data_IF_172585844223
#
_entry.id   IF_172585844223
#
_cell.length_a   1.000
_cell.length_b   1.000
_cell.length_c   1.000
_cell.angle_alpha   90.00
_cell.angle_beta   90.00
_cell.angle_gamma   90.00
#
_symmetry.space_group_name_H-M   'P 1'
#
loop_
_entity.id
_entity.type
_entity.pdbx_description
1 polymer ?
#
# COMPACT_ATOMS: atom_id res chain seq x y z
N UNK A 1 9.10 13.59 4.54
CA UNK A 1 9.65 12.35 3.17
C UNK A 1 11.16 12.18 3.61
N UNK A 2 12.04 13.12 3.62
CA UNK A 2 13.71 12.97 3.70
C UNK A 2 14.19 12.26 4.77
N UNK A 3 13.06 11.74 6.07
CA UNK A 3 13.53 10.69 6.93
C UNK A 3 13.17 9.37 6.17
N UNK A 4 12.03 8.83 5.50
CA UNK A 4 11.53 7.91 4.79
C UNK A 4 10.64 7.22 6.01
N UNK A 5 9.86 6.09 5.62
CA UNK A 5 8.97 5.62 6.57
C UNK A 5 9.95 4.98 7.33
N UNK A 6 9.76 4.83 8.23
CA UNK A 6 10.06 3.48 9.31
C UNK A 6 9.23 2.84 9.31
N UNK A 7 8.99 1.50 9.18
CA UNK A 7 8.22 0.15 9.62
C UNK A 7 9.21 -0.70 10.60
N UNK A 8 8.15 -0.68 11.70
CA UNK A 8 8.49 -2.17 12.99
C UNK A 8 7.93 -2.50 12.47
N UNK A 9 7.99 -3.99 12.62
CA UNK A 9 7.42 -5.62 12.66
C UNK A 9 8.20 -6.25 13.66
N UNK A 10 7.80 -7.32 13.92
CA UNK A 10 7.60 -8.32 15.43
C UNK A 10 9.15 -8.62 15.63
N UNK A 11 9.92 -8.95 14.06
CA UNK A 11 11.27 -9.12 14.88
C UNK A 11 12.32 -8.24 13.94
N UNK A 12 11.51 -7.34 13.66
CA UNK A 12 12.56 -6.13 12.82
C UNK A 12 12.13 -4.88 12.92
N UNK A 13 12.89 -4.09 12.60
CA UNK A 13 12.77 -2.37 12.40
C UNK A 13 13.54 -2.09 10.77
N UNK A 14 12.36 -1.36 9.85
CA UNK A 14 13.47 -1.28 8.83
C UNK A 14 12.58 0.56 8.21
N UNK A 15 13.69 0.94 7.46
CA UNK A 15 13.44 2.61 7.24
C UNK A 15 13.40 2.03 5.74
N UNK A 16 12.06 2.31 5.21
CA UNK A 16 11.86 2.05 3.71
C UNK A 16 12.01 4.08 2.95
N UNK A 17 12.86 4.06 1.97
CA UNK A 17 13.37 5.40 1.48
C UNK A 17 12.33 4.99 -0.24
N UNK A 18 11.21 5.38 0.06
CA UNK A 18 10.36 5.39 -1.34
C UNK A 18 10.01 6.77 -1.78
N UNK A 19 10.11 6.48 -3.58
CA UNK A 19 9.91 7.88 -3.89
C UNK A 19 8.76 8.75 -3.51
N UNK A 20 8.04 9.81 -3.46
CA UNK A 20 7.20 10.18 -2.68
C UNK A 20 6.68 11.74 -3.50
N UNK A 21 5.52 12.00 -3.97
CA UNK A 21 4.91 12.93 -4.83
C UNK A 21 3.86 13.43 -3.79
N UNK A 22 3.64 15.25 -4.20
CA UNK A 22 2.74 15.85 -3.44
C UNK A 22 1.08 15.74 -4.27
N UNK A 23 1.17 15.04 -5.50
CA UNK A 23 -0.30 14.57 -6.60
C UNK A 23 -0.08 13.50 -7.45
N UNK A 24 -0.74 13.36 -7.44
CA UNK A 24 -0.99 12.08 -9.22
C UNK A 24 -0.59 12.16 -9.93
N UNK A 25 -0.21 13.98 -10.63
CA UNK A 25 0.15 14.36 -11.88
C UNK A 25 1.30 14.76 -11.84
N UNK A 26 2.24 14.31 -10.33
CA UNK A 26 3.64 14.50 -10.56
C UNK A 26 4.14 13.46 -10.97
N UNK A 27 3.48 12.15 -11.24
CA UNK A 27 4.42 10.64 -11.53
C UNK A 27 3.91 10.80 -13.00
N UNK A 28 5.42 9.68 -13.50
CA UNK A 28 5.74 9.97 -14.40
C UNK A 28 4.76 8.30 -15.21
N UNK A 29 3.68 8.17 -15.13
CA UNK A 29 3.38 7.22 -15.79
C UNK A 29 3.50 6.67 -16.69
N UNK A 30 4.00 5.48 -16.55
CA UNK A 30 4.02 4.62 -17.78
C UNK A 30 3.35 3.31 -17.91
N UNK A 31 3.04 2.32 -19.14
CA UNK A 31 2.52 1.47 -19.52
C UNK A 31 2.62 0.70 -18.00
N UNK A 32 1.77 -0.52 -17.67
CA UNK A 32 1.96 -1.70 -16.88
C UNK A 32 2.26 -1.20 -15.30
N UNK A 33 2.14 0.32 -15.08
CA UNK A 33 1.92 0.97 -14.01
C UNK A 33 0.46 0.39 -13.29
N UNK A 34 -0.19 0.26 -11.94
CA UNK A 34 -0.77 -0.04 -10.80
C UNK A 34 -1.03 0.68 -9.61
N UNK A 35 -2.28 1.22 -9.46
CA UNK A 35 -2.49 1.62 -8.63
C UNK A 35 -3.27 1.45 -7.68
N UNK A 36 -2.48 1.31 -6.57
CA UNK A 36 -2.99 0.96 -4.81
C UNK A 36 -3.55 1.96 -4.32
N UNK A 37 -5.05 1.89 -4.35
CA UNK A 37 -5.92 3.49 -3.85
C UNK A 37 -5.79 3.25 -2.04
N UNK A 38 -5.06 3.59 -1.29
CA UNK A 38 -4.97 3.36 0.49
C UNK A 38 -6.12 4.70 1.09
N UNK A 39 -6.23 5.73 0.26
CA UNK A 39 -6.83 6.72 0.91
C UNK A 39 -8.70 5.90 1.79
N UNK A 40 -8.89 7.09 2.63
CA UNK A 40 -9.92 6.73 3.08
C UNK A 40 -11.08 7.18 2.40
N UNK A 41 -12.18 6.52 2.29
CA UNK A 41 -13.42 6.37 1.41
C UNK A 41 -13.52 7.55 1.07
N UNK A 42 -13.67 8.76 2.20
CA UNK A 42 -14.23 10.32 2.13
C UNK A 42 -13.13 10.97 0.82
N UNK A 43 -11.99 10.35 1.05
CA UNK A 43 -11.43 11.35 0.20
C UNK A 43 -11.35 10.64 -1.17
N UNK A 44 -11.57 9.69 -1.33
CA UNK A 44 -11.31 8.47 -2.93
C UNK A 44 -11.54 9.48 -3.85
N UNK A 45 -12.99 10.10 -4.19
CA UNK A 45 -13.60 10.34 -4.79
C UNK A 45 -12.34 11.42 -5.94
N UNK A 46 -12.25 12.21 -4.78
CA UNK A 46 -11.01 13.37 -5.63
C UNK A 46 -9.90 12.59 -6.34
N UNK A 47 -9.68 12.23 -5.59
CA UNK A 47 -8.07 11.30 -6.05
C UNK A 47 -8.78 10.35 -7.08
N UNK A 48 -9.33 9.82 -7.33
CA UNK A 48 -9.90 9.34 -8.23
C UNK A 48 -10.32 10.29 -9.76
N UNK A 49 -10.93 10.97 -9.31
CA UNK A 49 -11.00 11.90 -10.37
C UNK A 49 -9.43 12.65 -11.08
N UNK A 50 -8.85 12.88 -10.02
CA UNK A 50 -7.29 13.81 -10.44
C UNK A 50 -6.50 12.35 -10.86
N UNK A 51 -6.44 11.42 -10.76
CA UNK A 51 -5.91 10.45 -11.43
C UNK A 51 -6.38 9.97 -12.77
N UNK A 52 -7.67 9.99 -12.87
CA UNK A 52 -8.48 9.55 -14.19
C UNK A 52 -7.87 10.55 -15.25
N UNK A 53 -7.81 12.23 -15.14
CA UNK A 53 -7.25 12.80 -15.21
C UNK A 53 -6.18 12.75 -16.28
N UNK A 54 -4.91 12.15 -15.56
CA UNK A 54 -3.68 12.12 -16.14
C UNK A 54 -3.54 10.55 -16.24
N UNK A 55 -4.27 9.71 -15.76
CA UNK A 55 -3.72 8.37 -16.37
C UNK A 55 -4.57 7.67 -16.39
N UNK A 56 -5.93 7.88 -17.39
CA UNK A 56 -7.03 6.63 -17.05
C UNK A 56 -6.52 5.61 -17.66
N UNK A 57 -5.77 5.48 -18.04
CA UNK A 57 -5.91 3.65 -18.12
C UNK A 57 -5.34 2.78 -17.54
N UNK A 58 -4.06 3.46 -16.50
CA UNK A 58 -3.89 2.83 -15.12
C UNK A 58 -4.77 1.41 -14.49
N UNK A 59 -4.89 0.44 -13.87
CA UNK A 59 -5.72 -0.45 -13.35
C UNK A 59 -5.70 0.13 -11.76
N UNK A 60 -7.26 0.08 -11.46
CA UNK A 60 -6.64 0.49 -9.57
C UNK A 60 -7.28 -0.38 -9.11
N UNK A 61 -6.71 -0.49 -8.02
CA UNK A 61 -6.98 -1.73 -6.92
C UNK A 61 -7.14 -0.88 -5.19
N UNK A 62 -8.89 -0.98 -5.04
CA UNK A 62 -9.37 -0.10 -4.12
C UNK A 62 -8.95 -1.31 -2.85
N UNK A 63 -8.00 -0.81 -1.79
CA UNK A 63 -7.42 -1.54 -0.09
C UNK A 63 -8.65 -1.15 0.60
N UNK A 64 -9.50 -0.44 0.39
CA UNK A 64 -10.41 -0.43 1.12
C UNK A 64 -11.81 -1.48 1.57
N UNK A 65 -11.90 -1.65 3.06
CA UNK A 65 -12.75 -2.45 3.53
C UNK A 65 -14.19 -1.64 3.10
N UNK A 66 -14.59 -2.07 1.52
CA UNK A 66 -15.91 -1.72 1.28
C UNK A 66 -16.19 -0.84 -0.10
N UNK A 67 -17.72 -1.48 -0.88
CA UNK A 67 -17.99 -1.83 -1.47
C UNK A 67 -18.35 -0.56 -2.63
N UNK A 68 -18.13 0.66 -1.85
CA UNK A 68 -18.47 1.72 -2.42
C UNK A 68 -16.88 2.92 -3.61
N UNK A 69 -15.72 2.30 -2.99
CA UNK A 69 -14.47 3.04 -4.06
C UNK A 69 -14.45 2.00 -5.26
N UNK A 70 -14.72 0.61 -5.38
CA UNK A 70 -15.14 -0.39 -6.37
C UNK A 70 -15.62 0.02 -7.15
N UNK A 71 -17.08 0.79 -7.14
CA UNK A 71 -17.73 1.29 -8.02
C UNK A 71 -17.32 2.68 -8.50
N UNK A 72 -16.92 3.42 -7.85
CA UNK A 72 -16.37 4.77 -8.32
C UNK A 72 -15.23 4.41 -9.17
N UNK A 73 -14.13 3.96 -8.81
CA UNK A 73 -13.24 3.40 -9.53
C UNK A 73 -13.61 2.78 -10.63
N UNK A 74 -14.56 2.04 -11.15
CA UNK A 74 -15.05 1.12 -12.47
C UNK A 74 -15.81 2.22 -13.27
N UNK A 75 -16.41 3.24 -12.82
CA UNK A 75 -17.12 4.07 -13.44
C UNK A 75 -16.18 5.51 -14.39
N UNK A 76 -15.06 5.34 -13.61
CA UNK A 76 -13.49 5.94 -14.36
C UNK A 76 -12.44 5.07 -15.20
N UNK A 77 -12.62 4.04 -14.49
CA UNK A 77 -11.37 2.85 -14.86
C UNK A 77 -11.48 1.86 -15.86
N UNK A 78 -11.15 1.22 -16.59
CA UNK A 78 -11.18 -0.33 -17.20
C UNK A 78 -11.65 -1.41 -16.69
N UNK A 79 -10.03 -1.05 -15.26
CA UNK A 79 -9.94 -2.22 -14.60
C UNK A 79 -10.07 -1.61 -13.36
N UNK A 80 -10.97 -1.72 -12.60
CA UNK A 80 -11.23 -1.55 -10.94
C UNK A 80 -11.25 -2.88 -10.14
N UNK A 81 -10.15 -2.58 -9.31
CA UNK A 81 -10.41 -4.51 -8.62
C UNK A 81 -10.44 -4.17 -6.72
N UNK A 82 -11.23 -4.94 -6.08
CA UNK A 82 -11.25 -4.75 -4.85
C UNK A 82 -10.47 -5.95 -4.66
N UNK A 83 -9.81 -5.37 -2.86
CA UNK A 83 -9.15 -6.54 -1.97
C UNK A 83 -9.56 -6.54 -1.02
N UNK A 84 -9.24 -7.54 -0.33
CA UNK A 84 -9.17 -7.30 1.38
C UNK A 84 -7.94 -7.72 1.69
N UNK A 85 -7.50 -6.83 2.80
CA UNK A 85 -6.34 -6.50 3.01
C UNK A 85 -6.10 -6.75 4.54
N UNK A 86 -5.80 -8.40 4.33
CA UNK A 86 -5.60 -9.15 5.92
C UNK A 86 -4.09 -8.67 6.65
N UNK A 87 -3.87 -7.52 7.03
CA UNK A 87 -2.39 -7.39 7.38
C UNK A 87 -2.88 -6.18 8.49
N UNK A 88 -3.22 -6.55 9.29
CA UNK A 88 -2.65 -5.69 11.29
C UNK A 88 -1.72 -4.82 10.96
N UNK A 89 -2.05 -3.43 10.61
CA UNK A 89 -0.87 -2.25 11.03
C UNK A 89 -1.61 -1.02 11.47
N UNK A 90 -0.56 -0.26 12.16
CA UNK A 90 -0.83 1.07 12.79
C UNK A 90 0.17 2.35 12.09
N UNK A 91 -0.70 3.28 11.95
CA UNK A 91 -0.18 4.40 11.79
C UNK A 91 -0.32 5.26 12.39
N UNK A 92 0.08 5.64 13.84
CA UNK A 92 -0.08 6.34 14.70
C UNK A 92 0.50 7.88 14.84
N UNK A 93 1.42 8.12 14.07
CA UNK A 93 2.74 9.32 14.13
C UNK A 93 3.10 9.91 12.46
N UNK A 94 3.56 10.42 11.72
CA UNK A 94 3.76 10.37 10.65
C UNK A 94 5.53 9.86 10.32
N UNK A 95 5.54 9.12 9.95
CA UNK A 95 6.73 8.68 9.26
C UNK A 95 6.93 7.01 9.98
N UNK A 96 6.14 6.67 10.81
CA UNK A 96 6.37 5.22 11.22
C UNK A 96 4.74 4.84 11.03
N UNK A 97 5.22 3.62 11.00
CA UNK A 97 4.30 1.95 10.59
C UNK A 97 4.39 1.35 11.70
N UNK A 98 3.50 0.34 12.61
CA UNK A 98 3.60 -0.71 13.24
C UNK A 98 3.16 -2.27 12.43
N UNK A 99 3.49 -2.89 11.52
CA UNK A 99 2.96 -4.04 11.21
C UNK A 99 2.89 -4.94 12.05
N UNK A 100 1.51 -5.80 12.80
CA UNK A 100 1.92 -6.76 13.65
C UNK A 100 2.17 -8.48 13.00
N UNK A 101 1.91 -8.66 12.00
CA UNK A 101 1.83 -9.90 11.33
C UNK A 101 2.66 -10.55 10.23
N UNK A 102 4.14 -9.83 10.33
CA UNK A 102 5.34 -10.02 9.74
C UNK A 102 5.85 -10.99 9.92
N UNK A 103 6.17 -12.22 9.37
CA UNK A 103 6.61 -13.29 9.63
C UNK A 103 8.10 -12.94 9.56
N UNK A 104 8.96 -13.68 10.57
CA UNK A 104 10.42 -13.96 9.91
C UNK A 104 11.34 -13.87 8.93
N UNK A 105 12.36 -13.67 8.25
CA UNK A 105 13.11 -13.94 7.10
C UNK A 105 13.37 -15.37 7.19
N UNK A 106 13.21 -15.91 6.38
CA UNK A 106 13.74 -16.91 5.88
C UNK A 106 14.98 -17.60 6.34
N UNK A 107 15.96 -16.58 7.15
CA UNK A 107 17.38 -17.17 7.54
C UNK A 107 17.51 -17.24 9.17
N UNK A 108 16.02 -17.09 9.48
CA UNK A 108 16.46 -17.12 10.91
C UNK A 108 16.11 -18.53 11.67
N UNK A 109 15.32 -19.37 10.52
CA UNK A 109 14.75 -20.44 10.77
C UNK A 109 15.43 -21.71 11.25
N UNK A 110 16.05 -21.59 12.79
CA UNK A 110 17.21 -22.97 12.68
C UNK A 110 15.89 -24.01 13.81
N UNK A 111 15.59 -25.20 13.45
CA UNK A 111 15.06 -25.90 13.56
C UNK A 111 15.23 -26.08 14.94
N UNK A 112 14.51 -27.26 16.35
CA UNK A 112 14.68 -27.41 17.28
C UNK A 112 15.52 -28.47 17.56
N UNK A 113 15.58 -29.24 16.44
CA UNK A 113 16.49 -30.70 16.35
C UNK A 113 17.56 -30.60 16.26
N UNK A 114 18.37 -29.63 16.91
CA UNK A 114 19.92 -29.18 16.06
C UNK A 114 20.56 -28.96 17.38
N UNK A 115 19.75 -29.32 18.84
CA UNK A 115 20.54 -29.08 20.16
C UNK A 115 20.89 -30.07 21.01
N UNK A 116 20.89 -31.95 20.25
CA UNK A 116 21.60 -32.91 21.18
C UNK A 116 22.37 -33.26 19.94
N UNK A 117 23.65 -33.35 20.34
CA UNK A 117 25.25 -34.00 19.47
C UNK A 117 26.27 -34.04 20.79
#
# INVERSE_FOLDING_TARGET
>A
RERGLRLDEPHRSRVARLPVVGAVSEVDWRSGDVVLLCTKTQDSEGVLDQLHAVAPHVPVVCMQNGVVNERWAAQRFTQALGVCVQMPAEHLEPGRVVAYGARPRRTEYRPLSARHG
#
